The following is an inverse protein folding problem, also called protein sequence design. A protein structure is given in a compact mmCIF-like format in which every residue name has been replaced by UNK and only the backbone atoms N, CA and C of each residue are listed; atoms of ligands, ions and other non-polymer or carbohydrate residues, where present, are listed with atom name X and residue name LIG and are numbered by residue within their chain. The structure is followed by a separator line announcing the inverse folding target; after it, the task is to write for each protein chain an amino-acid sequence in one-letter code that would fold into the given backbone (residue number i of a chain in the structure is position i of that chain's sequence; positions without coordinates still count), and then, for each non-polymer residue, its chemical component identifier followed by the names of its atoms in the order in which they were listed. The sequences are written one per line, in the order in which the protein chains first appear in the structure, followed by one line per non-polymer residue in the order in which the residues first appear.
data_IF_131441975059
#
_entry.id   IF_131441975059
#
_cell.length_a   1.000
_cell.length_b   1.000
_cell.length_c   1.000
_cell.angle_alpha   90.00
_cell.angle_beta   90.00
_cell.angle_gamma   90.00
#
_symmetry.space_group_name_H-M   'P 1'
#
loop_
_entity.id
_entity.type
_entity.pdbx_description
1 polymer ?
#
# COMPACT_ATOMS: atom_id res chain seq x y z
N UNK A 1 30.65 -32.14 4.10
CA UNK A 1 30.73 -31.35 2.90
C UNK A 1 29.34 -30.81 1.78
N UNK A 2 28.41 -31.66 1.63
CA UNK A 2 27.07 -31.66 1.06
C UNK A 2 26.19 -30.50 1.99
N UNK A 3 26.09 -30.94 3.18
CA UNK A 3 25.61 -29.63 4.04
C UNK A 3 25.80 -28.13 3.51
N UNK A 4 26.97 -28.03 3.64
CA UNK A 4 27.52 -26.23 3.74
C UNK A 4 27.45 -26.02 2.27
N UNK A 5 27.04 -27.06 1.06
CA UNK A 5 26.82 -26.33 -0.35
C UNK A 5 25.46 -26.03 -0.34
N UNK A 6 24.38 -26.88 0.27
CA UNK A 6 22.81 -26.99 0.35
C UNK A 6 22.36 -25.77 0.94
N UNK A 7 23.54 -24.96 2.35
CA UNK A 7 23.00 -24.23 3.06
C UNK A 7 23.22 -22.60 1.79
N UNK A 8 24.58 -23.00 1.65
CA UNK A 8 25.24 -21.93 0.19
C UNK A 8 24.11 -21.83 -0.39
N UNK A 9 23.63 -22.50 -1.39
CA UNK A 9 22.44 -22.67 -2.14
C UNK A 9 21.19 -22.12 -2.26
N UNK A 10 20.70 -22.47 -0.70
CA UNK A 10 19.62 -21.88 -0.05
C UNK A 10 19.72 -20.66 -0.28
N UNK A 11 20.75 -20.08 0.86
CA UNK A 11 20.97 -18.51 1.00
C UNK A 11 20.98 -18.03 -0.43
N UNK A 12 21.63 -18.26 -1.29
CA UNK A 12 21.70 -17.54 -2.54
C UNK A 12 20.22 -17.18 -3.02
N UNK A 13 19.69 -18.03 -3.03
CA UNK A 13 18.16 -18.47 -3.69
C UNK A 13 17.19 -17.02 -3.14
N UNK A 14 17.37 -17.61 -1.42
CA UNK A 14 16.69 -16.37 -0.78
C UNK A 14 17.35 -14.82 -1.09
N UNK A 15 18.70 -14.68 -0.99
CA UNK A 15 18.97 -13.21 -1.65
C UNK A 15 18.36 -12.72 -2.56
N UNK A 16 19.25 -13.59 -3.86
CA UNK A 16 18.27 -13.52 -5.26
C UNK A 16 16.71 -12.99 -5.35
N UNK A 17 16.12 -13.61 -4.75
CA UNK A 17 14.22 -13.03 -4.55
C UNK A 17 14.12 -12.41 -3.20
N UNK A 18 14.79 -11.81 -2.57
CA UNK A 18 14.70 -10.39 -1.87
C UNK A 18 14.90 -9.46 -2.87
N UNK A 19 15.24 -9.59 -3.76
CA UNK A 19 16.19 -8.43 -4.52
C UNK A 19 15.22 -8.65 -5.62
N UNK A 20 14.86 -9.71 -6.41
CA UNK A 20 13.67 -9.55 -7.47
C UNK A 20 12.61 -9.05 -6.83
N UNK A 21 11.82 -9.18 -5.64
CA UNK A 21 10.78 -9.04 -4.94
C UNK A 21 10.87 -7.18 -4.42
N UNK A 22 12.17 -7.00 -4.30
CA UNK A 22 12.71 -5.10 -4.03
C UNK A 22 12.59 -4.83 -5.18
N UNK A 23 12.78 -5.04 -6.71
CA UNK A 23 12.85 -4.01 -8.09
C UNK A 23 11.27 -4.20 -8.26
N UNK A 24 9.95 -5.21 -7.91
CA UNK A 24 9.08 -5.76 -8.44
C UNK A 24 8.30 -4.68 -7.38
N UNK A 25 8.76 -4.67 -6.23
CA UNK A 25 7.85 -3.35 -5.16
C UNK A 25 8.38 -2.20 -5.53
N UNK A 26 8.89 -1.89 -5.57
CA UNK A 26 9.59 -0.58 -6.24
C UNK A 26 8.54 0.02 -7.51
N UNK A 27 8.66 -0.97 -8.70
CA UNK A 27 8.28 -0.48 -9.57
C UNK A 27 6.97 -0.33 -9.57
N UNK A 28 6.07 -1.30 -8.56
CA UNK A 28 4.55 -0.69 -8.08
C UNK A 28 4.80 0.65 -7.53
N UNK A 29 5.18 1.13 -6.69
CA UNK A 29 4.94 2.20 -5.57
C UNK A 29 5.25 3.54 -6.57
N UNK A 30 6.36 3.28 -7.54
CA UNK A 30 6.43 4.32 -8.71
C UNK A 30 5.05 4.53 -9.17
N UNK A 31 4.23 3.71 -10.20
CA UNK A 31 3.20 3.70 -10.74
C UNK A 31 1.46 3.86 -9.69
N UNK A 32 1.90 3.65 -8.64
CA UNK A 32 1.02 4.46 -7.53
C UNK A 32 0.57 5.37 -7.84
N UNK A 33 1.69 6.94 -8.17
CA UNK A 33 1.16 8.00 -8.09
C UNK A 33 0.67 8.13 -9.86
N UNK A 34 1.22 7.63 -10.85
CA UNK A 34 0.33 7.40 -12.53
C UNK A 34 -1.13 6.88 -12.04
N UNK A 35 -1.14 5.98 -11.75
CA UNK A 35 -2.53 5.44 -11.08
C UNK A 35 -3.25 6.99 -10.53
N UNK A 36 -2.94 7.19 -9.49
CA UNK A 36 -3.27 8.61 -8.77
C UNK A 36 -3.87 9.29 -9.87
N UNK A 37 -3.08 9.75 -10.70
CA UNK A 37 -3.03 10.83 -11.59
C UNK A 37 -4.27 10.24 -12.58
N UNK A 38 -4.20 9.10 -13.49
CA UNK A 38 -5.17 8.32 -14.05
C UNK A 38 -6.85 8.17 -13.46
N UNK A 39 -6.62 8.15 -11.80
CA UNK A 39 -8.08 7.84 -11.01
C UNK A 39 -8.56 9.09 -10.75
N UNK A 40 -7.99 10.82 -10.75
CA UNK A 40 -8.25 11.80 -10.76
C UNK A 40 -8.25 12.60 -11.79
N UNK A 41 -7.79 12.20 -12.82
CA UNK A 41 -8.23 12.25 -14.66
C UNK A 41 -9.53 11.60 -14.96
N UNK A 42 -9.24 10.58 -14.33
CA UNK A 42 -11.31 9.69 -15.22
C UNK A 42 -12.23 10.43 -13.91
N UNK A 43 -12.03 10.84 -12.79
CA UNK A 43 -13.32 11.25 -11.89
C UNK A 43 -12.90 12.52 -12.99
N UNK A 44 -12.64 13.66 -13.31
CA UNK A 44 -12.73 14.79 -13.66
C UNK A 44 -13.73 14.82 -14.66
N UNK A 45 -13.15 14.19 -16.07
CA UNK A 45 -13.89 13.59 -17.07
C UNK A 45 -15.27 13.22 -16.73
N UNK A 46 -15.41 12.89 -15.79
CA UNK A 46 -16.98 12.41 -14.95
C UNK A 46 -17.64 13.49 -14.97
N UNK A 47 -16.85 14.40 -14.23
CA UNK A 47 -17.81 15.42 -13.63
C UNK A 47 -17.88 16.06 -14.54
N UNK A 48 -17.72 16.85 -15.47
CA UNK A 48 -17.59 17.53 -16.61
C UNK A 48 -18.49 16.84 -17.70
N UNK A 49 -18.89 15.44 -17.81
CA UNK A 49 -19.44 15.02 -19.09
C UNK A 49 -20.80 14.96 -18.06
N UNK A 50 -21.52 14.88 -16.79
CA UNK A 50 -22.31 14.41 -16.20
C UNK A 50 -23.14 15.03 -15.31
N UNK A 51 -22.51 16.93 -15.19
CA UNK A 51 -22.93 17.88 -14.84
C UNK A 51 -22.83 17.71 -13.17
N UNK A 52 -22.28 16.68 -12.47
CA UNK A 52 -22.04 16.22 -11.32
C UNK A 52 -21.20 16.78 -10.63
N UNK A 53 -20.99 16.79 -8.93
CA UNK A 53 -20.14 16.90 -7.89
C UNK A 53 -19.35 15.87 -7.81
N UNK A 54 -17.80 15.90 -7.23
CA UNK A 54 -16.99 14.64 -7.75
C UNK A 54 -17.86 13.70 -6.63
N UNK A 55 -18.58 14.08 -5.49
CA UNK A 55 -19.09 13.48 -4.26
C UNK A 55 -20.22 12.69 -4.95
N UNK A 56 -20.92 13.35 -5.92
CA UNK A 56 -21.94 11.96 -6.76
C UNK A 56 -21.39 11.26 -8.46
N UNK A 57 -20.56 12.09 -8.41
CA UNK A 57 -19.44 10.94 -9.20
C UNK A 57 -18.82 9.81 -8.78
N UNK A 58 -18.15 9.86 -7.98
CA UNK A 58 -17.85 8.84 -6.72
C UNK A 58 -18.64 7.79 -6.43
N UNK A 59 -19.97 8.15 -5.99
CA UNK A 59 -21.01 7.23 -5.11
C UNK A 59 -22.06 6.45 -6.85
N UNK A 60 -21.48 7.01 -7.98
CA UNK A 60 -21.68 6.08 -9.38
C UNK A 60 -21.27 4.92 -9.08
N UNK A 61 -21.92 4.06 -10.01
CA UNK A 61 -21.55 2.73 -9.89
C UNK A 61 -19.88 2.64 -10.65
N UNK A 62 -19.97 3.28 -11.01
CA UNK A 62 -18.75 3.85 -12.62
C UNK A 62 -17.37 4.45 -11.74
N UNK A 63 -17.89 5.40 -10.91
CA UNK A 63 -16.81 6.20 -9.79
C UNK A 63 -16.62 4.97 -8.63
N UNK A 64 -17.38 4.25 -8.37
CA UNK A 64 -17.07 3.15 -7.02
C UNK A 64 -16.04 2.12 -7.91
N UNK A 65 -16.41 1.63 -9.30
CA UNK A 65 -15.66 0.29 -9.48
C UNK A 65 -13.87 1.35 -9.92
N UNK A 66 -13.78 2.27 -9.91
CA UNK A 66 -12.57 2.89 -10.60
C UNK A 66 -12.04 3.23 -9.08
N UNK A 67 -12.48 3.97 -7.76
CA UNK A 67 -12.25 4.21 -6.86
C UNK A 67 -11.71 2.71 -6.02
N UNK A 68 -12.67 1.50 -6.67
CA UNK A 68 -12.36 0.20 -5.83
C UNK A 68 -11.05 -0.82 -6.61
N UNK A 69 -10.86 -0.27 -7.65
CA UNK A 69 -9.79 -0.59 -8.25
C UNK A 69 -8.34 0.17 -7.87
N UNK A 70 -8.42 1.27 -7.62
CA UNK A 70 -7.49 2.11 -7.10
C UNK A 70 -7.24 1.65 -5.82
N UNK A 71 -7.70 1.31 -4.72
CA UNK A 71 -7.95 0.64 -3.48
C UNK A 71 -7.11 -0.84 -3.70
N UNK A 72 -7.74 -2.11 -4.67
CA UNK A 72 -6.89 -3.18 -4.49
C UNK A 72 -5.75 -2.77 -4.87
N UNK A 73 -5.13 -1.84 -6.29
CA UNK A 73 -4.09 -1.98 -6.45
C UNK A 73 -2.67 -1.50 -5.31
N UNK A 74 -3.64 -0.21 -4.30
CA UNK A 74 -2.87 -0.13 -2.89
C UNK A 74 -2.89 -0.97 -2.08
N UNK A 75 -3.81 -2.16 -1.63
CA UNK A 75 -3.87 -3.37 -1.18
C UNK A 75 -2.55 -4.25 -1.77
N UNK A 76 -2.89 -4.30 -2.81
CA UNK A 76 -1.94 -5.27 -3.37
C UNK A 76 -0.39 -5.42 -2.86
N UNK A 77 0.27 -4.16 -3.25
CA UNK A 77 1.12 -3.22 -2.84
C UNK A 77 1.38 -3.41 -1.68
N UNK A 78 0.76 -2.88 -0.72
CA UNK A 78 1.33 -3.53 0.80
C UNK A 78 0.99 -4.88 0.96
N UNK A 79 0.37 -5.51 0.38
CA UNK A 79 0.64 -7.07 0.61
C UNK A 79 2.41 -7.28 0.15
N UNK A 80 2.19 -6.99 -1.05
CA UNK A 80 3.70 -7.13 -1.32
C UNK A 80 4.88 -6.82 -0.93
N UNK A 81 5.00 -5.59 -0.29
CA UNK A 81 6.44 -5.04 0.83
C UNK A 81 6.04 -5.96 1.92
N UNK A 82 4.93 -6.75 2.52
CA UNK A 82 4.59 -7.24 3.82
C UNK A 82 5.25 -8.98 3.08
N UNK A 83 4.92 -9.06 1.92
CA UNK A 83 5.78 -10.69 1.65
C UNK A 83 7.11 -10.34 1.42
N UNK A 84 8.08 -9.22 0.95
CA UNK A 84 9.23 -8.70 0.73
C UNK A 84 9.69 -8.84 2.39
N UNK A 85 8.88 -8.06 3.31
CA UNK A 85 9.77 -8.16 4.44
C UNK A 85 9.69 -9.68 5.18
N UNK A 86 8.68 -10.69 4.71
CA UNK A 86 8.69 -11.84 5.32
C UNK A 86 9.73 -12.68 4.97
N UNK A 87 10.58 -12.91 3.36
CA UNK A 87 11.23 -13.00 2.89
C UNK A 87 12.72 -12.54 3.31
N UNK A 88 12.59 -11.77 3.89
CA UNK A 88 13.84 -10.82 4.26
C UNK A 88 14.16 -11.08 5.36
N UNK A 89 13.19 -10.98 6.51
CA UNK A 89 13.67 -11.90 7.86
C UNK A 89 13.94 -13.35 7.61
N UNK A 90 13.55 -13.93 7.16
CA UNK A 90 13.54 -15.68 6.52
C UNK A 90 15.56 -15.35 6.53
N UNK A 91 15.50 -14.57 5.26
CA UNK A 91 17.11 -14.58 4.63
C UNK A 91 17.94 -14.41 6.05
N UNK A 92 17.50 -13.22 6.59
CA UNK A 92 18.38 -13.06 8.07
C UNK A 92 18.80 -13.67 8.92
N UNK A 93 17.83 -14.68 8.99
CA UNK A 93 17.18 -15.64 10.15
C UNK A 93 16.95 -14.68 11.72
N UNK A 94 15.94 -13.52 11.50
CA UNK A 94 15.49 -13.02 12.75
C UNK A 94 14.33 -13.90 12.67
N UNK A 95 14.14 -13.16 14.31
CA UNK A 95 13.06 -13.57 14.69
C UNK A 95 11.71 -12.64 14.89
N UNK A 96 10.85 -13.02 14.40
CA UNK A 96 9.02 -12.05 13.97
C UNK A 96 9.16 -11.07 14.59
N UNK A 97 9.43 -11.14 16.21
CA UNK A 97 9.13 -10.65 17.52
C UNK A 97 9.78 -9.13 17.39
N UNK A 98 10.83 -8.91 16.61
CA UNK A 98 11.44 -7.51 16.94
C UNK A 98 11.20 -6.66 15.73
N UNK A 99 10.19 -6.50 15.02
CA UNK A 99 9.66 -6.57 13.76
C UNK A 99 9.52 -5.24 13.36
N UNK A 100 9.78 -4.02 14.63
CA UNK A 100 10.22 -2.50 13.99
C UNK A 100 11.55 -2.44 14.35
N UNK A 101 12.44 -3.02 15.01
CA UNK A 101 13.83 -2.37 15.32
C UNK A 101 15.26 -3.29 14.68
N UNK A 102 14.33 -4.04 14.15
CA UNK A 102 15.91 -4.56 13.71
C UNK A 102 16.01 -5.19 11.85
N UNK A 103 14.49 -5.03 11.35
CA UNK A 103 14.48 -5.23 9.74
C UNK A 103 14.06 -3.92 9.18
N UNK A 104 15.29 -3.46 9.10
CA UNK A 104 15.63 -2.53 8.17
C UNK A 104 15.70 -3.27 6.95
N UNK A 105 14.72 -3.26 5.87
CA UNK A 105 14.40 -3.09 4.24
C UNK A 105 14.23 -1.32 4.50
N UNK A 106 14.69 -0.56 4.13
CA UNK A 106 14.77 0.50 3.88
C UNK A 106 13.63 1.32 2.73
N UNK A 107 13.73 0.39 1.50
CA UNK A 107 12.71 0.54 0.68
C UNK A 107 11.21 0.04 1.33
N UNK A 108 11.11 -1.39 2.01
CA UNK A 108 9.94 -1.51 2.27
C UNK A 108 9.25 -0.66 3.54
N UNK A 109 10.37 0.22 3.86
CA UNK A 109 9.85 1.07 4.98
C UNK A 109 9.71 2.20 4.45
N UNK A 110 10.39 2.79 3.43
CA UNK A 110 9.93 4.10 3.13
C UNK A 110 8.40 4.19 2.04
N UNK A 111 8.62 3.00 1.29
CA UNK A 111 6.76 2.75 0.72
C UNK A 111 6.09 2.50 1.25
N UNK A 112 6.20 1.82 2.71
CA UNK A 112 4.77 2.04 3.77
C UNK A 112 4.83 2.91 4.03
N UNK A 113 5.63 4.07 4.34
CA UNK A 113 5.20 5.40 4.63
C UNK A 113 4.52 6.18 4.12
N UNK A 114 4.99 6.00 2.50
CA UNK A 114 4.05 6.60 1.81
C UNK A 114 2.58 6.33 1.91
N UNK A 115 2.61 5.02 1.38
CA UNK A 115 1.23 4.09 1.74
C UNK A 115 0.53 4.45 2.96
N UNK A 116 1.28 4.74 4.39
CA UNK A 116 0.79 5.05 5.28
C UNK A 116 -0.02 6.35 5.45
N UNK A 117 1.14 7.60 4.98
CA UNK A 117 0.53 9.09 4.65
C UNK A 117 -0.20 9.45 4.20
N UNK A 118 -0.57 8.63 3.08
CA UNK A 118 -1.42 8.79 1.95
C UNK A 118 -2.85 8.05 2.91
N UNK A 119 -3.06 7.38 3.66
CA UNK A 119 -4.51 6.56 4.45
C UNK A 119 -4.39 7.75 5.25
N UNK A 120 -3.62 7.88 6.22
CA UNK A 120 -3.66 9.32 7.66
C UNK A 120 -4.31 10.09 6.73
N UNK A 121 -3.90 10.96 5.33
CA UNK A 121 -4.83 12.42 5.12
C UNK A 121 -5.69 12.02 4.83
N UNK A 122 -6.32 10.85 4.02
CA UNK A 122 -7.75 10.28 3.34
C UNK A 122 -8.25 10.20 4.99
N UNK A 123 -7.95 9.49 5.48
CA UNK A 123 -8.90 8.54 7.11
C UNK A 123 -9.13 9.74 8.00
N UNK A 124 -7.90 10.62 8.47
CA UNK A 124 -7.92 11.90 9.23
C UNK A 124 -9.06 12.45 9.52
N UNK A 125 -9.84 13.05 8.34
CA UNK A 125 -10.60 14.17 7.99
C UNK A 125 -11.86 13.24 7.68
N UNK A 126 -12.25 11.95 7.24
CA UNK A 126 -13.23 11.50 7.43
C UNK A 126 -13.81 11.01 9.15
N UNK A 127 -12.74 10.53 9.75
CA UNK A 127 -12.76 10.24 11.38
C UNK A 127 -13.44 11.53 11.89
N UNK A 128 -12.83 12.60 11.63
CA UNK A 128 -12.71 13.43 12.62
C UNK A 128 -14.57 14.28 12.74
N UNK A 129 -15.01 14.26 10.99
CA UNK A 129 -16.42 14.72 11.06
C UNK A 129 -17.23 13.19 11.50
N UNK A 130 -16.88 12.45 11.40
CA UNK A 130 -18.20 11.38 11.89
C UNK A 130 -17.88 11.14 13.76
N UNK A 131 -16.85 11.68 14.55
CA UNK A 131 -16.44 11.81 15.74
C UNK A 131 -17.72 12.82 16.34
N UNK A 132 -17.40 14.16 15.34
CA UNK A 132 -18.03 15.07 15.49
C UNK A 132 -19.71 15.07 15.40
N UNK A 133 -20.15 14.36 14.58
CA UNK A 133 -21.87 13.91 14.62
C UNK A 133 -21.97 13.39 15.30
N UNK A 134 -21.15 12.28 16.08
CA UNK A 134 -21.65 11.35 17.36
C UNK A 134 -21.38 12.06 18.55
N UNK A 135 -20.51 13.21 18.50
CA UNK A 135 -20.53 14.18 19.69
C UNK A 135 -21.67 15.09 19.81
N UNK A 136 -22.26 15.51 18.37
CA UNK A 136 -23.20 16.40 18.35
C UNK A 136 -24.03 15.90 18.42
N UNK A 137 -24.38 14.40 18.73
CA UNK A 137 -25.53 13.68 18.83
C UNK A 137 -26.07 13.35 20.50
N UNK A 138 -24.65 13.47 21.16
CA UNK A 138 -25.15 13.18 22.70
C UNK A 138 -24.99 14.53 23.41
N UNK A 139 -24.89 15.36 22.62
CA UNK A 139 -24.67 16.90 23.50
C UNK A 139 -26.06 17.69 23.58
N UNK A 140 -27.05 16.95 22.68
CA UNK A 140 -28.43 17.47 22.44
C UNK A 140 -29.74 16.48 23.43
#
# INVERSE_FOLDING_TARGET
MIWKWAERRRQRLLDDAVKEQQVQVAGWVERTQEMTDETIDTLYRMMEKSDKSLEQVAASEEGRKLLFQFLLHRQWIAYNVELLRQVSAKAKKVRFSHYTEQIENRVAVSEMQILYRQLINEFLPFAGREIKKIQDYYNK
#
